data_IF_743239145883
#
_entry.id   IF_743239145883
#
_cell.length_a   1.000
_cell.length_b   1.000
_cell.length_c   1.000
_cell.angle_alpha   90.00
_cell.angle_beta   90.00
_cell.angle_gamma   90.00
#
_symmetry.space_group_name_H-M   'P 1'
#
loop_
_entity.id
_entity.type
_entity.pdbx_description
1 polymer ?
#
# COMPACT_ATOMS: atom_id res chain seq x y z
N UNK A 1 10.07 81.54 -50.63
CA UNK A 1 10.91 82.56 -51.62
C UNK A 1 10.82 84.01 -51.04
N UNK A 2 11.49 84.55 -50.29
CA UNK A 2 10.86 85.74 -49.68
C UNK A 2 11.41 86.89 -50.40
N UNK A 3 11.38 86.69 -52.11
CA UNK A 3 11.64 88.08 -52.48
C UNK A 3 10.85 88.25 -53.80
N UNK A 4 9.33 87.77 -53.30
CA UNK A 4 8.17 88.00 -53.90
C UNK A 4 6.97 87.73 -52.88
N UNK A 5 6.34 88.39 -52.57
CA UNK A 5 5.32 87.97 -51.40
C UNK A 5 4.02 87.59 -52.16
N UNK A 6 4.42 86.38 -53.07
CA UNK A 6 3.43 85.63 -53.90
C UNK A 6 2.43 84.71 -52.74
N UNK A 7 1.10 85.06 -52.55
CA UNK A 7 0.10 83.98 -52.13
C UNK A 7 -0.19 82.88 -53.05
N UNK A 8 0.74 81.50 -52.42
CA UNK A 8 0.42 80.72 -53.70
C UNK A 8 -0.90 79.67 -53.13
N UNK A 9 -2.12 80.20 -53.48
CA UNK A 9 -3.10 79.38 -53.32
C UNK A 9 -3.09 77.82 -53.67
N UNK A 10 -3.18 76.27 -53.39
CA UNK A 10 -2.74 75.71 -53.67
C UNK A 10 -4.65 75.20 -53.83
N UNK A 11 -4.69 75.51 -55.03
CA UNK A 11 -5.85 74.87 -55.77
C UNK A 11 -5.92 73.13 -56.26
N UNK A 12 -6.46 72.45 -54.93
CA UNK A 12 -6.68 71.07 -55.33
C UNK A 12 -7.87 70.79 -56.18
N UNK A 13 -7.86 69.94 -57.38
CA UNK A 13 -8.67 69.33 -58.12
C UNK A 13 -9.53 68.42 -57.43
N UNK A 14 -11.19 69.00 -57.97
CA UNK A 14 -12.15 68.37 -57.17
C UNK A 14 -12.34 66.77 -57.86
N UNK A 15 -11.72 65.90 -57.09
CA UNK A 15 -12.02 64.43 -57.47
C UNK A 15 -13.10 63.49 -57.25
N UNK A 16 -13.57 63.24 -57.52
CA UNK A 16 -15.18 62.45 -57.77
C UNK A 16 -15.02 60.91 -57.41
N UNK A 17 -14.93 61.08 -56.06
CA UNK A 17 -14.86 59.36 -55.05
C UNK A 17 -15.79 58.86 -55.15
N UNK A 18 -15.96 57.80 -55.92
CA UNK A 18 -17.10 56.69 -56.29
C UNK A 18 -16.83 55.97 -54.87
N UNK A 19 -17.08 55.78 -53.93
CA UNK A 19 -17.42 54.91 -52.96
C UNK A 19 -17.90 53.91 -52.64
N UNK A 20 -17.67 52.52 -52.99
CA UNK A 20 -17.96 51.65 -53.68
C UNK A 20 -18.37 50.76 -51.78
N UNK A 21 -19.47 50.48 -51.66
CA UNK A 21 -20.03 49.70 -50.56
C UNK A 21 -19.38 48.39 -50.84
N UNK A 22 -18.12 48.37 -49.84
CA UNK A 22 -17.36 46.71 -49.33
C UNK A 22 -17.98 46.33 -48.16
N UNK A 23 -18.12 44.97 -48.56
CA UNK A 23 -18.72 44.00 -47.60
C UNK A 23 -18.44 44.24 -46.43
N UNK A 24 -18.82 44.34 -45.38
CA UNK A 24 -18.71 44.34 -43.81
C UNK A 24 -18.06 43.27 -43.21
N UNK A 25 -18.61 41.80 -43.72
CA UNK A 25 -18.19 40.98 -43.20
C UNK A 25 -17.02 40.41 -43.73
N UNK A 26 -15.82 41.40 -44.78
CA UNK A 26 -14.68 41.27 -45.78
C UNK A 26 -13.93 42.10 -44.38
N UNK A 27 -13.94 42.74 -43.74
CA UNK A 27 -13.50 43.33 -43.02
C UNK A 27 -13.40 43.27 -41.48
N UNK A 28 -14.16 42.21 -40.95
CA UNK A 28 -14.10 42.24 -39.65
C UNK A 28 -12.90 40.44 -39.88
N UNK A 29 -11.75 40.60 -39.21
CA UNK A 29 -10.90 39.53 -38.77
C UNK A 29 -11.43 38.54 -38.62
N UNK A 30 -11.25 37.06 -39.37
CA UNK A 30 -12.09 35.99 -38.95
C UNK A 30 -11.62 34.94 -37.87
N UNK A 31 -10.42 35.83 -37.61
CA UNK A 31 -9.56 35.37 -35.81
C UNK A 31 -9.80 36.53 -35.25
N UNK A 32 -10.13 35.14 -33.87
CA UNK A 32 -9.95 36.10 -32.84
C UNK A 32 -8.82 35.86 -32.15
N UNK A 33 -8.42 37.62 -31.68
CA UNK A 33 -6.48 37.09 -31.14
C UNK A 33 -6.70 38.01 -29.93
N UNK A 34 -6.55 37.76 -28.56
CA UNK A 34 -5.54 35.94 -28.57
C UNK A 34 -6.57 34.95 -28.77
N UNK A 35 -5.85 33.73 -29.41
CA UNK A 35 -6.55 32.31 -29.48
C UNK A 35 -6.99 32.14 -27.64
N UNK A 36 -8.43 31.83 -27.61
CA UNK A 36 -8.69 31.20 -26.44
C UNK A 36 -7.78 30.10 -25.77
N UNK A 37 -8.08 30.87 -24.29
CA UNK A 37 -6.89 30.53 -23.23
C UNK A 37 -7.32 28.71 -23.72
N UNK A 38 -6.12 27.97 -23.93
CA UNK A 38 -5.93 26.07 -23.38
C UNK A 38 -6.63 26.03 -22.33
N UNK A 39 -7.49 25.19 -22.95
CA UNK A 39 -7.77 24.82 -21.53
C UNK A 39 -7.36 23.77 -20.28
N UNK A 40 -8.29 23.72 -19.69
CA UNK A 40 -7.14 22.96 -18.22
C UNK A 40 -6.17 22.13 -18.21
N UNK A 41 -5.23 21.96 -17.93
CA UNK A 41 -3.93 21.22 -18.16
C UNK A 41 -4.09 19.76 -17.09
N UNK A 42 -5.10 19.02 -17.71
CA UNK A 42 -4.78 18.13 -16.66
C UNK A 42 -3.22 16.91 -16.70
N UNK A 43 -2.30 17.47 -17.62
CA UNK A 43 -0.96 17.37 -17.32
C UNK A 43 -0.27 17.35 -15.99
N UNK A 44 -0.79 18.90 -15.25
CA UNK A 44 -0.56 19.35 -14.00
C UNK A 44 -1.60 18.16 -12.94
N UNK A 45 -2.83 17.61 -13.07
CA UNK A 45 -2.44 17.08 -12.37
C UNK A 45 -2.62 15.77 -12.61
N UNK A 46 -2.25 15.23 -13.52
CA UNK A 46 -1.49 13.39 -13.74
C UNK A 46 -0.09 13.57 -12.58
N UNK A 47 0.38 15.01 -12.69
CA UNK A 47 1.97 14.25 -12.08
C UNK A 47 1.64 14.76 -11.04
N UNK A 48 0.82 15.39 -10.20
CA UNK A 48 0.67 15.42 -8.53
C UNK A 48 0.45 14.16 -8.25
N UNK A 49 -0.60 13.31 -8.96
CA UNK A 49 -1.53 11.93 -8.73
C UNK A 49 -0.17 10.78 -8.40
N UNK A 50 0.60 11.27 -9.51
CA UNK A 50 2.07 10.55 -9.37
C UNK A 50 2.70 10.27 -8.33
N UNK A 51 2.71 11.47 -7.93
CA UNK A 51 3.55 12.12 -6.56
C UNK A 51 3.02 11.69 -5.33
N UNK A 52 1.49 11.66 -5.04
CA UNK A 52 0.79 11.11 -4.38
C UNK A 52 1.30 9.38 -3.79
N UNK A 53 0.70 8.69 -5.72
CA UNK A 53 0.79 7.50 -5.10
C UNK A 53 1.98 7.09 -4.95
N UNK A 54 3.70 7.87 -4.80
CA UNK A 54 4.48 7.10 -4.52
C UNK A 54 4.79 7.47 -2.99
N UNK A 55 4.09 8.52 -2.33
CA UNK A 55 4.36 8.58 -1.59
C UNK A 55 3.29 7.76 -0.39
N UNK A 56 1.90 7.50 -0.83
CA UNK A 56 1.20 6.42 -0.39
C UNK A 56 1.87 5.02 -0.14
N UNK A 57 2.64 4.73 -1.53
CA UNK A 57 3.50 3.72 -1.47
C UNK A 57 4.24 3.20 -0.47
N UNK A 58 5.01 4.40 -0.37
CA UNK A 58 6.40 4.84 0.70
C UNK A 58 5.74 4.39 2.15
N UNK A 59 4.28 5.17 2.43
CA UNK A 59 3.99 4.91 3.82
C UNK A 59 3.48 3.73 4.26
N UNK A 60 2.94 3.05 2.85
CA UNK A 60 2.29 1.21 3.80
C UNK A 60 3.55 0.86 3.49
N UNK A 61 4.60 0.57 2.80
CA UNK A 61 5.62 -0.39 2.57
C UNK A 61 5.68 -1.10 4.18
N UNK A 62 6.25 -0.28 5.26
CA UNK A 62 6.29 -0.66 6.20
C UNK A 62 5.33 -1.36 7.13
N UNK A 63 4.30 -1.05 7.23
CA UNK A 63 3.22 -2.32 7.10
C UNK A 63 2.58 -3.41 6.77
N UNK A 64 3.29 -3.69 5.69
CA UNK A 64 2.99 -5.11 5.44
C UNK A 64 4.44 -5.30 5.46
N UNK A 65 5.43 -4.81 5.59
CA UNK A 65 6.78 -5.38 6.14
C UNK A 65 6.53 -6.45 7.87
N UNK A 66 5.84 -5.21 8.49
CA UNK A 66 5.82 -5.58 9.63
C UNK A 66 4.95 -6.09 10.29
N UNK A 67 3.90 -7.13 9.58
CA UNK A 67 2.72 -7.85 9.24
C UNK A 67 3.39 -9.05 9.01
N UNK A 68 4.38 -9.13 8.25
CA UNK A 68 5.03 -10.60 7.31
C UNK A 68 5.83 -11.26 8.61
N UNK A 69 6.42 -10.28 9.29
CA UNK A 69 7.57 -11.02 10.35
C UNK A 69 6.88 -11.17 12.02
N UNK A 70 5.76 -11.48 11.98
CA UNK A 70 4.77 -12.26 13.12
C UNK A 70 5.26 -13.42 13.27
N UNK A 71 6.17 -14.34 12.73
CA UNK A 71 6.75 -15.74 13.08
C UNK A 71 6.56 -15.25 14.53
N UNK A 72 5.63 -16.08 15.50
CA UNK A 72 5.70 -16.17 16.84
C UNK A 72 6.89 -17.18 17.07
N UNK A 73 7.82 -16.67 17.47
CA UNK A 73 8.73 -17.64 17.90
C UNK A 73 7.95 -18.60 19.18
N UNK A 74 7.91 -19.98 18.56
CA UNK A 74 6.96 -20.71 19.97
C UNK A 74 8.07 -21.07 20.42
N UNK A 75 7.77 -20.80 22.08
CA UNK A 75 8.36 -20.66 23.16
C UNK A 75 8.86 -22.09 23.33
N UNK A 76 10.23 -23.06 23.83
CA UNK A 76 10.31 -24.11 23.48
C UNK A 76 9.37 -24.88 24.83
N UNK A 77 8.39 -24.56 25.70
CA UNK A 77 7.55 -24.94 26.13
C UNK A 77 5.83 -24.84 25.56
N UNK A 78 5.90 -24.31 24.51
CA UNK A 78 4.87 -24.40 23.62
C UNK A 78 5.18 -25.35 22.90
N UNK A 79 6.12 -25.50 22.31
CA UNK A 79 6.63 -26.90 21.34
C UNK A 79 6.59 -28.49 22.13
N UNK A 80 7.12 -28.22 23.41
CA UNK A 80 6.87 -29.30 24.11
C UNK A 80 4.84 -29.52 24.52
N UNK A 81 4.49 -28.49 24.81
CA UNK A 81 2.69 -28.59 24.91
C UNK A 81 2.41 -29.55 23.64
N UNK A 82 3.01 -28.68 22.61
CA UNK A 82 1.75 -29.27 21.08
C UNK A 82 2.73 -30.71 20.84
N UNK A 83 3.95 -31.14 21.15
CA UNK A 83 4.26 -32.61 21.36
C UNK A 83 3.37 -33.62 22.14
N UNK A 84 3.30 -33.33 23.28
CA UNK A 84 2.61 -34.04 24.36
C UNK A 84 1.04 -34.06 23.99
N UNK A 85 0.56 -33.26 23.43
CA UNK A 85 -0.79 -32.82 22.55
C UNK A 85 -0.81 -34.34 21.63
N UNK A 86 -0.26 -34.18 20.46
CA UNK A 86 -0.06 -34.88 19.62
C UNK A 86 0.61 -36.34 20.18
N UNK A 87 0.93 -36.99 21.12
CA UNK A 87 1.48 -37.76 20.77
C UNK A 87 0.08 -39.15 21.32
N UNK A 88 -0.38 -40.15 20.41
CA UNK A 88 -1.45 -41.05 20.32
C UNK A 88 -1.55 -42.00 21.16
N UNK A 89 0.21 -42.43 21.52
CA UNK A 89 0.55 -43.93 22.39
C UNK A 89 1.31 -43.37 23.57
N UNK A 90 0.84 -44.62 24.57
CA UNK A 90 2.17 -43.53 25.84
C UNK A 90 3.07 -43.77 25.98
N UNK A 91 3.93 -44.70 24.75
CA UNK A 91 5.41 -44.69 24.88
C UNK A 91 5.94 -44.21 23.94
N UNK A 92 4.65 -43.19 23.18
CA UNK A 92 5.50 -41.68 22.61
C UNK A 92 5.81 -40.85 23.52
N UNK A 93 4.38 -40.88 24.39
CA UNK A 93 4.47 -39.88 25.44
C UNK A 93 5.66 -39.74 26.70
N UNK A 94 5.52 -41.07 26.77
CA UNK A 94 6.81 -41.59 27.80
C UNK A 94 8.44 -41.08 26.93
N UNK A 95 8.35 -41.46 25.72
CA UNK A 95 9.50 -40.76 24.87
C UNK A 95 10.11 -39.50 24.49
N UNK A 96 8.94 -38.85 24.36
CA UNK A 96 8.75 -37.23 24.47
C UNK A 96 9.31 -36.76 25.80
N UNK A 97 8.28 -37.23 26.81
CA UNK A 97 8.92 -36.68 28.48
C UNK A 97 10.46 -37.31 28.97
N UNK A 98 10.66 -38.37 28.56
CA UNK A 98 12.35 -38.49 28.82
C UNK A 98 13.35 -37.96 27.86
N UNK A 99 13.01 -37.73 26.63
CA UNK A 99 13.97 -36.76 26.12
C UNK A 99 13.89 -35.23 26.83
N UNK A 100 12.73 -34.48 27.21
CA UNK A 100 12.98 -33.48 27.95
C UNK A 100 13.70 -33.55 29.19
N UNK A 101 13.76 -34.82 30.05
CA UNK A 101 14.39 -34.59 31.30
C UNK A 101 14.16 -33.81 32.14
N UNK A 102 12.75 -33.34 32.48
CA UNK A 102 12.32 -32.34 33.21
C UNK A 102 11.73 -33.04 34.39
N UNK A 103 12.57 -32.52 35.54
CA UNK A 103 11.70 -33.42 36.56
C UNK A 103 10.49 -33.32 37.13
N UNK A 104 9.64 -31.97 36.73
CA UNK A 104 8.57 -31.94 37.00
C UNK A 104 7.23 -32.93 36.31
N UNK A 105 8.06 -33.80 35.45
CA UNK A 105 7.32 -34.65 34.89
C UNK A 105 7.39 -36.18 35.26
N UNK A 106 8.18 -36.44 36.33
CA UNK A 106 8.87 -36.81 36.96
C UNK A 106 7.50 -38.92 37.50
N UNK A 107 6.70 -37.43 37.72
CA UNK A 107 5.42 -38.46 38.70
C UNK A 107 4.60 -39.01 37.25
N UNK A 108 4.19 -38.22 36.16
CA UNK A 108 3.81 -38.80 35.28
C UNK A 108 4.58 -39.66 34.20
N UNK A 109 5.87 -39.55 33.99
CA UNK A 109 7.00 -40.68 33.50
C UNK A 109 6.42 -42.28 34.09
N UNK A 110 7.11 -42.01 35.91
CA UNK A 110 6.67 -43.46 36.25
C UNK A 110 5.06 -43.89 36.17
N UNK A 111 3.98 -42.76 35.92
CA UNK A 111 2.54 -43.91 36.06
C UNK A 111 2.81 -44.11 34.07
N UNK A 112 4.00 -43.19 33.80
CA UNK A 112 3.52 -44.00 31.86
C UNK A 112 4.59 -45.41 32.06
N UNK A 113 5.48 -45.46 32.77
CA UNK A 113 6.22 -46.38 32.81
C UNK A 113 5.76 -47.65 33.43
N UNK A 114 4.91 -47.47 34.60
CA UNK A 114 3.79 -48.58 34.77
C UNK A 114 2.43 -49.21 33.65
N UNK A 115 2.14 -48.30 33.25
CA UNK A 115 1.34 -48.41 32.31
C UNK A 115 2.03 -49.39 30.94
N UNK A 116 3.01 -48.54 30.47
CA UNK A 116 4.08 -49.30 29.39
C UNK A 116 4.51 -50.63 29.57
N UNK A 117 5.12 -50.97 31.07
CA UNK A 117 6.15 -51.91 31.26
C UNK A 117 5.55 -52.98 32.21
N UNK A 118 4.64 -52.75 33.24
CA UNK A 118 3.83 -52.95 34.02
C UNK A 118 2.27 -53.42 33.68
N UNK A 119 1.97 -53.03 32.99
CA UNK A 119 0.77 -53.40 32.10
C UNK A 119 -0.35 -53.34 32.97
N UNK A 120 -0.04 -52.08 33.61
CA UNK A 120 -1.43 -51.17 34.41
C UNK A 120 -2.27 -50.70 33.16
N UNK A 121 -3.59 -50.62 33.38
CA UNK A 121 -4.23 -49.74 32.65
C UNK A 121 -4.70 -48.72 33.21
N UNK A 122 -4.28 -47.71 32.73
CA UNK A 122 -4.44 -46.16 32.93
C UNK A 122 -4.55 -45.70 31.57
N UNK A 123 -5.85 -44.43 31.43
CA UNK A 123 -6.33 -43.87 30.28
C UNK A 123 -5.07 -42.49 30.22
N UNK A 124 -4.70 -42.88 28.60
CA UNK A 124 -3.51 -41.78 28.74
C UNK A 124 -4.07 -40.46 28.81
N UNK A 125 -5.81 -40.08 28.75
CA UNK A 125 -6.41 -38.61 28.79
C UNK A 125 -6.12 -38.22 30.28
N UNK A 126 -5.92 -39.21 31.44
CA UNK A 126 -5.94 -38.97 32.37
C UNK A 126 -5.03 -38.23 33.04
N UNK A 127 -3.49 -39.13 32.04
CA UNK A 127 -2.29 -38.66 32.35
C UNK A 127 -1.66 -37.73 32.30
N UNK A 128 -2.49 -37.06 31.08
CA UNK A 128 -2.98 -35.68 30.30
C UNK A 128 -3.11 -34.39 30.77
N UNK A 129 -3.90 -34.84 31.38
CA UNK A 129 -4.68 -34.18 32.32
C UNK A 129 -4.15 -33.55 34.09
N UNK A 130 -3.32 -34.08 34.13
CA UNK A 130 -2.65 -34.24 35.10
C UNK A 130 -1.50 -33.49 35.17
N UNK A 131 -1.01 -33.42 34.01
CA UNK A 131 0.18 -32.59 33.18
C UNK A 131 -0.02 -31.28 32.82
N UNK A 132 -1.49 -30.67 32.16
CA UNK A 132 -1.60 -29.77 31.96
C UNK A 132 -2.08 -28.28 33.28
N UNK A 133 -2.87 -29.76 34.31
CA UNK A 133 -3.18 -28.63 35.49
C UNK A 133 -2.16 -28.00 36.14
N UNK A 134 -0.51 -28.15 36.01
CA UNK A 134 0.35 -28.14 37.17
C UNK A 134 1.40 -27.54 36.11
N UNK A 135 1.18 -27.43 35.18
CA UNK A 135 2.40 -26.58 34.21
C UNK A 135 1.21 -24.64 34.50
#
# INVERSE_FOLDING_TARGET
>A
NPLNEKVYELVLPSYDVKVKQIDEASLLDKEDYPAKSEGIDWSFWSWIFSYVLVFIAGLLMPRDIFRAKKIVEKNDEDLLKSKIAKAKTHKELLQTLLLENDKHFSKSIKALEAVVYNGEQKSLSQIKKNMEYRS
#
